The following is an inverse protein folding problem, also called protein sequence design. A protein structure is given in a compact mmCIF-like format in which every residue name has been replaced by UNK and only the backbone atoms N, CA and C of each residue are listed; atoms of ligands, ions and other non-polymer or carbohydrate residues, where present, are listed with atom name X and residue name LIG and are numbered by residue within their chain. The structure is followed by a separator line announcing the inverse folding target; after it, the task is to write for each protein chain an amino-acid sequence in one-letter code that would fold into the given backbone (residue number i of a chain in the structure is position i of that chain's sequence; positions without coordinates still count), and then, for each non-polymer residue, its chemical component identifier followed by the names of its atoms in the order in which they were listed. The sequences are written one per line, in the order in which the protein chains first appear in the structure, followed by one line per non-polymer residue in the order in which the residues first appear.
data_IF_116031450538
#
_entry.id   IF_116031450538
#
_cell.length_a   1.000
_cell.length_b   1.000
_cell.length_c   1.000
_cell.angle_alpha   90.00
_cell.angle_beta   90.00
_cell.angle_gamma   90.00
#
_symmetry.space_group_name_H-M   'P 1'
#
loop_
_entity.id
_entity.type
_entity.pdbx_description
1 polymer ?
#
# COMPACT_ATOMS: atom_id res chain seq x y z
N UNK A 1 -15.17 61.62 -18.19
CA UNK A 1 -14.75 60.52 -18.69
C UNK A 1 -13.73 60.00 -17.35
N UNK A 2 -14.76 59.09 -16.74
CA UNK A 2 -14.83 58.74 -15.45
C UNK A 2 -14.10 57.13 -15.49
N UNK A 3 -12.57 57.09 -14.72
CA UNK A 3 -11.95 56.08 -15.30
C UNK A 3 -12.28 55.29 -13.54
N UNK A 4 -12.83 54.00 -14.98
CA UNK A 4 -12.82 53.02 -13.33
C UNK A 4 -11.79 51.95 -13.49
N UNK A 5 -11.04 52.10 -12.22
CA UNK A 5 -9.31 51.34 -11.87
C UNK A 5 -10.38 49.65 -11.39
N UNK A 6 -10.13 49.09 -12.23
CA UNK A 6 -10.83 47.11 -12.02
C UNK A 6 -9.88 46.70 -10.84
N UNK A 7 -10.16 47.05 -9.77
CA UNK A 7 -9.89 45.78 -8.58
C UNK A 7 -10.28 44.31 -9.37
N UNK A 8 -8.92 43.78 -9.98
CA UNK A 8 -9.27 42.59 -9.95
C UNK A 8 -8.57 41.59 -8.52
N UNK A 9 -9.23 41.41 -7.96
CA UNK A 9 -9.49 40.61 -6.58
C UNK A 9 -8.81 39.53 -7.23
N UNK A 10 -7.68 39.03 -7.13
CA UNK A 10 -6.88 37.43 -7.35
C UNK A 10 -7.70 36.58 -6.14
N UNK A 11 -8.76 36.00 -6.04
CA UNK A 11 -9.70 35.23 -5.11
C UNK A 11 -7.97 34.02 -5.48
N UNK A 12 -7.21 34.07 -4.19
CA UNK A 12 -6.10 32.89 -3.86
C UNK A 12 -7.26 31.81 -3.94
N UNK A 13 -6.80 30.77 -4.73
CA UNK A 13 -7.20 29.52 -4.80
C UNK A 13 -6.60 28.90 -3.73
N UNK A 14 -6.98 28.08 -2.34
CA UNK A 14 -6.50 27.80 -1.72
C UNK A 14 -6.94 26.26 -1.91
N UNK A 15 -5.57 25.89 -2.32
CA UNK A 15 -5.64 24.02 -2.70
C UNK A 15 -5.70 23.93 -1.29
N UNK A 16 -6.80 22.90 -1.16
CA UNK A 16 -6.64 21.86 -0.47
C UNK A 16 -5.12 20.98 -0.89
N UNK A 17 -4.47 20.95 0.30
CA UNK A 17 -3.47 20.32 -0.01
C UNK A 17 -3.99 18.67 0.26
N UNK A 18 -4.14 18.04 -0.86
CA UNK A 18 -4.30 16.02 -0.60
C UNK A 18 -3.56 15.16 -0.02
N UNK A 19 -3.47 14.64 0.83
CA UNK A 19 -2.56 14.11 1.20
C UNK A 19 -1.83 12.93 0.57
N UNK A 20 -0.50 12.74 0.67
CA UNK A 20 0.33 12.85 0.41
C UNK A 20 0.79 11.22 0.17
N UNK A 21 1.10 10.07 -0.45
CA UNK A 21 1.71 9.04 -0.51
C UNK A 21 3.29 9.73 -0.75
N UNK A 22 4.31 9.63 0.14
CA UNK A 22 5.30 9.83 0.14
C UNK A 22 6.28 8.55 -0.44
N UNK A 23 5.68 7.45 -0.45
CA UNK A 23 6.67 6.32 -0.95
C UNK A 23 5.39 4.81 -0.77
N UNK A 24 5.50 4.27 -2.11
CA UNK A 24 4.66 3.52 -2.08
C UNK A 24 5.10 2.23 -2.93
N UNK A 25 5.92 0.78 -1.72
CA UNK A 25 6.41 0.05 -2.62
C UNK A 25 5.80 -1.27 -2.34
N UNK A 26 4.62 -1.33 -1.54
CA UNK A 26 3.46 -2.29 -1.34
C UNK A 26 2.66 -2.46 -2.41
N UNK A 27 2.54 -1.35 -3.48
CA UNK A 27 1.55 -1.16 -4.16
C UNK A 27 -0.19 -1.54 -4.39
N UNK A 28 -0.60 -2.42 -5.24
CA UNK A 28 -1.89 -3.01 -4.99
C UNK A 28 -2.33 -4.04 -3.87
N UNK A 29 -3.41 -3.90 -3.86
CA UNK A 29 -3.84 -5.11 -2.72
C UNK A 29 -3.68 -5.88 -2.97
N UNK A 30 -3.32 -6.68 -4.43
CA UNK A 30 -3.27 -7.78 -5.05
C UNK A 30 -2.25 -8.80 -4.90
N UNK A 31 -0.74 -8.13 -4.20
CA UNK A 31 0.62 -8.52 -3.52
C UNK A 31 1.44 -8.96 -5.22
N UNK A 32 1.14 -8.34 -6.19
CA UNK A 32 1.69 -8.63 -7.48
C UNK A 32 3.43 -7.78 -7.11
N UNK A 33 2.96 -6.25 -6.39
CA UNK A 33 4.34 -5.55 -6.26
C UNK A 33 5.13 -6.23 -5.23
N UNK A 34 4.45 -7.49 -4.12
CA UNK A 34 5.53 -8.55 -2.96
C UNK A 34 6.50 -8.89 -3.76
N UNK A 35 7.59 -9.33 -3.14
CA UNK A 35 8.98 -10.32 -3.17
C UNK A 35 8.20 -11.65 -2.25
N UNK A 36 9.25 -12.64 -3.00
CA UNK A 36 9.13 -14.24 -2.10
C UNK A 36 9.65 -13.76 -0.78
N UNK A 37 10.60 -12.71 -1.11
CA UNK A 37 12.09 -12.83 -0.06
C UNK A 37 11.22 -12.51 1.58
N UNK A 38 11.71 -12.81 2.45
CA UNK A 38 11.72 -11.98 3.98
C UNK A 38 13.07 -11.38 4.69
N UNK A 39 13.23 -10.47 5.16
CA UNK A 39 14.22 -9.88 5.51
C UNK A 39 14.04 -9.63 7.01
N UNK A 40 14.34 -10.00 8.10
CA UNK A 40 14.30 -9.57 9.27
C UNK A 40 14.30 -8.42 10.16
N UNK A 41 13.10 -8.06 10.37
CA UNK A 41 13.04 -7.02 11.20
C UNK A 41 11.79 -7.48 12.32
N UNK A 42 12.79 -7.13 13.51
CA UNK A 42 11.80 -7.34 14.99
C UNK A 42 12.82 -6.95 15.92
N UNK A 43 11.67 -6.31 16.87
CA UNK A 43 12.07 -5.89 18.10
C UNK A 43 11.90 -7.42 19.34
N UNK A 44 13.50 -7.83 19.57
CA UNK A 44 13.44 -8.85 20.72
C UNK A 44 13.11 -8.72 21.80
N UNK A 45 12.61 -9.81 22.42
CA UNK A 45 12.25 -9.91 23.79
C UNK A 45 13.96 -9.17 24.88
N UNK A 46 14.13 -8.50 25.91
CA UNK A 46 15.50 -8.18 26.76
C UNK A 46 16.89 -9.46 26.70
N UNK A 47 16.37 -10.64 26.40
CA UNK A 47 16.94 -11.70 26.63
C UNK A 47 17.77 -11.77 25.44
N UNK A 48 17.24 -11.12 24.01
CA UNK A 48 18.04 -11.18 22.54
C UNK A 48 17.44 -9.72 22.34
N UNK A 49 18.40 -8.60 22.63
CA UNK A 49 18.45 -7.19 22.56
C UNK A 49 19.45 -7.43 21.63
N UNK A 50 20.40 -7.87 21.59
CA UNK A 50 21.46 -8.34 20.76
C UNK A 50 20.93 -8.66 19.10
N UNK A 51 19.90 -8.97 19.21
CA UNK A 51 19.23 -9.56 17.60
C UNK A 51 18.11 -8.15 17.34
N UNK A 52 18.19 -7.36 17.75
CA UNK A 52 17.10 -6.41 17.53
C UNK A 52 17.85 -5.54 15.87
N UNK A 53 16.65 -6.21 15.51
CA UNK A 53 16.94 -5.78 13.99
C UNK A 53 15.64 -4.93 13.32
N UNK A 54 16.05 -3.98 12.23
CA UNK A 54 14.78 -3.46 11.23
C UNK A 54 15.56 -3.75 9.98
N UNK A 55 14.37 -4.04 9.07
CA UNK A 55 14.61 -3.67 7.22
C UNK A 55 13.80 -2.05 7.14
N UNK A 56 14.91 -1.21 6.61
CA UNK A 56 14.45 0.04 6.36
C UNK A 56 14.68 0.31 4.70
N UNK A 57 13.85 1.14 3.97
CA UNK A 57 14.17 1.04 2.71
C UNK A 57 13.82 3.06 2.88
N UNK A 58 14.09 3.77 1.94
CA UNK A 58 14.06 5.02 1.85
C UNK A 58 12.92 6.02 0.52
N UNK A 59 13.13 6.90 1.13
CA UNK A 59 12.21 7.80 0.03
C UNK A 59 12.63 9.45 0.69
N UNK A 60 13.01 10.05 -0.32
CA UNK A 60 12.99 11.29 -0.23
C UNK A 60 11.87 12.32 0.39
N UNK A 61 12.05 12.94 1.38
CA UNK A 61 11.07 13.56 2.26
C UNK A 61 11.48 15.11 1.95
N UNK A 62 11.18 16.19 1.93
CA UNK A 62 10.70 17.47 2.20
C UNK A 62 10.40 18.40 3.40
N UNK A 63 9.74 18.01 4.34
CA UNK A 63 9.13 18.44 6.14
C UNK A 63 8.11 17.94 5.82
N UNK A 64 7.51 17.01 5.34
CA UNK A 64 5.97 16.47 5.00
C UNK A 64 6.04 15.66 7.12
N UNK A 65 4.57 15.75 6.94
CA UNK A 65 4.11 14.60 8.18
C UNK A 65 4.22 13.58 7.58
N UNK A 66 4.34 12.60 8.63
CA UNK A 66 4.26 10.84 8.14
C UNK A 66 3.19 10.71 9.58
N UNK A 67 1.86 10.51 8.84
CA UNK A 67 0.81 9.81 10.24
C UNK A 67 0.55 8.34 9.75
N UNK A 68 1.28 8.00 8.66
CA UNK A 68 0.98 6.32 8.83
C UNK A 68 2.13 5.32 7.66
N UNK A 69 3.03 4.34 8.63
CA UNK A 69 3.61 3.97 7.83
C UNK A 69 2.80 2.80 8.05
N UNK A 70 3.04 1.67 6.99
CA UNK A 70 2.68 0.25 6.57
C UNK A 70 3.88 -0.32 5.76
N UNK A 71 3.53 -1.97 6.48
CA UNK A 71 4.61 -2.91 5.83
C UNK A 71 4.00 -4.05 5.75
N UNK A 72 4.42 -4.82 4.80
CA UNK A 72 3.60 -6.48 4.28
C UNK A 72 4.90 -6.76 5.49
N UNK A 73 4.50 -7.27 6.51
CA UNK A 73 4.78 -7.90 7.57
C UNK A 73 4.85 -9.85 6.76
N UNK A 74 5.86 -10.35 7.53
CA UNK A 74 6.04 -11.57 7.15
C UNK A 74 6.73 -12.51 8.49
N UNK A 75 6.59 -13.51 8.48
CA UNK A 75 7.53 -14.25 9.55
C UNK A 75 7.87 -15.78 9.07
N UNK A 76 8.87 -16.04 10.15
CA UNK A 76 9.53 -17.78 9.92
C UNK A 76 9.70 -18.46 11.40
N UNK A 77 10.59 -19.36 11.71
CA UNK A 77 10.67 -20.04 12.99
C UNK A 77 9.43 -19.85 14.02
N UNK A 78 8.11 -20.01 13.20
CA UNK A 78 7.23 -20.45 14.29
C UNK A 78 5.92 -19.46 14.12
N UNK A 79 6.72 -17.91 13.43
CA UNK A 79 5.57 -17.00 13.25
C UNK A 79 4.12 -17.48 12.35
N UNK A 80 2.94 -17.20 12.60
CA UNK A 80 1.71 -17.74 11.88
C UNK A 80 0.64 -16.50 11.17
N UNK A 81 1.22 -15.79 12.63
CA UNK A 81 -0.03 -14.17 11.99
C UNK A 81 0.69 -13.00 12.67
N UNK A 82 -0.22 -11.80 12.60
CA UNK A 82 0.36 -10.66 13.61
C UNK A 82 0.01 -10.93 15.17
N UNK A 83 -1.04 -11.64 15.38
CA UNK A 83 -1.69 -11.85 16.69
C UNK A 83 -0.64 -12.14 17.66
N UNK A 84 0.30 -12.48 17.72
CA UNK A 84 1.48 -12.57 18.46
C UNK A 84 2.47 -11.18 18.75
N UNK A 85 2.27 -10.29 17.71
CA UNK A 85 2.58 -8.89 18.04
C UNK A 85 1.85 -7.95 19.16
N UNK A 86 3.21 -6.85 19.93
CA UNK A 86 2.30 -6.62 20.90
C UNK A 86 2.41 -4.97 20.49
N UNK A 87 3.41 -4.59 19.62
CA UNK A 87 3.68 -3.33 19.09
C UNK A 87 4.70 -3.08 18.28
N UNK A 88 4.86 -2.04 18.13
CA UNK A 88 5.26 -1.50 16.63
C UNK A 88 6.07 -0.44 16.75
N UNK A 89 7.14 -0.40 16.04
CA UNK A 89 8.27 1.40 16.44
C UNK A 89 8.40 1.39 15.41
N UNK A 90 7.89 2.51 14.30
CA UNK A 90 8.28 3.55 13.29
C UNK A 90 9.75 4.26 13.53
N UNK A 91 10.45 4.23 12.54
CA UNK A 91 11.59 4.70 12.55
C UNK A 91 11.85 5.17 11.16
N UNK A 92 12.79 6.85 11.24
CA UNK A 92 13.19 7.30 10.48
C UNK A 92 14.86 8.18 10.89
N UNK A 93 15.58 7.20 9.80
CA UNK A 93 17.15 7.40 10.01
C UNK A 93 17.73 8.37 8.95
N UNK A 94 18.66 9.13 9.05
CA UNK A 94 19.30 10.14 8.01
C UNK A 94 19.96 8.73 7.25
N UNK A 95 20.56 7.90 7.63
CA UNK A 95 21.38 6.96 6.82
C UNK A 95 21.40 5.53 7.44
N UNK A 96 21.90 4.65 6.58
CA UNK A 96 21.84 3.03 7.16
C UNK A 96 22.44 2.87 8.69
N UNK A 97 23.46 3.96 8.21
CA UNK A 97 24.73 3.05 9.21
C UNK A 97 24.31 3.75 10.88
N UNK A 98 23.99 5.15 10.67
CA UNK A 98 22.63 5.80 11.84
C UNK A 98 22.12 4.28 12.62
N UNK A 99 21.29 3.95 11.60
CA UNK A 99 20.32 2.74 12.16
C UNK A 99 21.20 1.50 12.61
N UNK A 100 22.47 1.24 12.41
CA UNK A 100 23.33 -0.07 12.44
C UNK A 100 23.93 0.34 14.07
N UNK A 101 23.97 1.55 14.66
CA UNK A 101 24.28 2.33 16.05
C UNK A 101 23.12 2.26 16.53
N UNK A 102 21.97 2.35 16.19
CA UNK A 102 20.30 2.29 17.19
C UNK A 102 19.35 2.18 16.59
N UNK A 103 18.34 1.45 16.74
CA UNK A 103 16.88 1.42 15.83
C UNK A 103 16.15 2.83 16.11
N UNK A 104 16.24 3.36 17.04
CA UNK A 104 15.91 4.70 17.43
C UNK A 104 16.25 5.81 16.28
N UNK A 105 14.92 6.24 15.59
CA UNK A 105 15.41 7.04 14.49
C UNK A 105 16.55 8.38 14.91
N UNK A 106 17.27 8.76 14.22
CA UNK A 106 17.65 10.04 14.75
C UNK A 106 16.73 11.14 14.13
N UNK A 107 16.20 11.02 12.68
CA UNK A 107 15.28 12.15 12.30
C UNK A 107 13.43 11.94 13.41
N UNK A 108 13.39 10.53 13.53
CA UNK A 108 11.84 10.41 14.27
C UNK A 108 11.65 9.46 14.43
N UNK A 109 10.92 8.52 15.47
CA UNK A 109 10.74 7.39 16.33
C UNK A 109 9.30 7.54 16.40
N UNK A 110 7.98 6.52 16.59
CA UNK A 110 6.81 6.60 16.96
C UNK A 110 6.28 5.43 16.94
N UNK A 111 5.74 5.24 18.41
CA UNK A 111 5.25 3.65 18.94
C UNK A 111 3.86 3.76 19.00
N UNK A 112 3.20 2.46 18.53
CA UNK A 112 2.09 2.27 18.85
C UNK A 112 1.75 0.84 19.31
N UNK A 113 0.74 0.51 19.75
CA UNK A 113 0.23 -0.41 20.41
C UNK A 113 -0.23 -1.79 19.43
N UNK A 114 -0.45 -2.91 19.23
CA UNK A 114 -0.70 -3.62 17.98
C UNK A 114 -2.00 -3.67 18.10
N UNK A 115 -2.78 -2.91 19.27
CA UNK A 115 -4.41 -2.93 19.00
C UNK A 115 -4.82 -1.57 18.20
N UNK A 116 -3.74 -0.87 18.19
CA UNK A 116 -4.42 0.54 17.06
C UNK A 116 -3.58 0.67 16.28
N UNK A 117 -2.53 -0.22 15.61
CA UNK A 117 -2.53 -0.83 14.36
C UNK A 117 -3.70 -1.52 13.49
N UNK A 118 -3.71 -1.17 12.25
CA UNK A 118 -5.11 -2.17 11.51
C UNK A 118 -4.32 -2.74 10.17
N UNK A 119 -4.68 -4.26 9.65
CA UNK A 119 -4.61 -5.13 8.83
C UNK A 119 -5.09 -4.88 8.06
N UNK A 120 -4.82 -4.73 6.67
CA UNK A 120 -5.77 -4.63 5.35
C UNK A 120 -7.01 -5.49 5.24
N UNK A 121 -7.94 -5.50 5.04
CA UNK A 121 -8.91 -6.51 4.80
C UNK A 121 -9.01 -7.30 3.49
N UNK A 122 -8.93 -6.17 2.46
CA UNK A 122 -8.43 -6.28 1.06
C UNK A 122 -7.01 -7.31 0.53
N UNK A 123 -5.84 -7.08 1.15
CA UNK A 123 -5.18 -7.60 1.04
C UNK A 123 -4.81 -9.06 0.46
N UNK A 124 -4.51 -9.47 -0.65
CA UNK A 124 -4.45 -10.50 -1.26
C UNK A 124 -3.12 -11.27 -1.56
N UNK A 125 -2.38 -10.50 -0.98
CA UNK A 125 -0.92 -11.41 -1.24
C UNK A 125 -0.95 -12.16 -0.09
N UNK A 126 1.14 -12.23 -0.47
CA UNK A 126 1.77 -13.14 0.57
C UNK A 126 1.73 -12.13 2.27
N UNK A 127 1.87 -13.00 3.37
CA UNK A 127 1.85 -12.19 4.68
C UNK A 127 0.93 -10.90 4.64
N UNK A 128 0.60 -10.17 5.33
CA UNK A 128 0.16 -9.52 5.79
C UNK A 128 0.51 -7.48 6.20
N UNK A 129 -0.20 -6.85 5.18
CA UNK A 129 -0.41 -5.67 5.25
C UNK A 129 -0.70 -5.42 6.40
N UNK A 130 0.22 -4.39 7.74
CA UNK A 130 -0.21 -3.62 8.58
C UNK A 130 0.25 -2.24 8.57
N UNK A 131 -0.90 -1.27 9.12
CA UNK A 131 -0.97 0.24 8.96
C UNK A 131 -0.79 0.52 10.37
N UNK A 132 0.19 1.40 10.51
CA UNK A 132 0.50 2.04 11.79
C UNK A 132 0.42 3.61 11.99
N UNK A 133 -0.38 3.92 13.36
CA UNK A 133 -0.57 5.54 13.05
C UNK A 133 0.91 5.70 13.72
N UNK A 134 1.36 6.95 12.95
CA UNK A 134 2.77 7.86 13.47
C UNK A 134 2.17 8.74 13.81
N UNK A 135 2.99 9.89 14.22
CA UNK A 135 3.36 10.97 14.48
C UNK A 135 5.16 11.35 14.28
N UNK A 136 5.15 11.02 13.40
CA UNK A 136 7.08 11.79 12.65
C UNK A 136 6.56 12.85 11.26
N UNK A 137 7.91 13.25 11.76
CA UNK A 137 8.29 14.16 10.58
C UNK A 137 9.40 14.08 9.83
N UNK A 138 9.24 13.97 8.51
CA UNK A 138 10.21 13.72 7.25
C UNK A 138 11.68 14.62 7.67
N UNK A 139 12.88 14.77 7.58
CA UNK A 139 13.64 15.45 7.01
C UNK A 139 13.67 15.86 5.66
N UNK A 140 14.49 16.71 5.20
CA UNK A 140 14.87 17.23 3.96
C UNK A 140 15.33 16.45 3.37
N UNK A 141 15.71 15.52 1.85
CA UNK A 141 16.38 14.64 1.79
C UNK A 141 16.11 13.24 1.92
N UNK A 142 17.40 12.62 2.40
CA UNK A 142 16.62 11.10 2.54
C UNK A 142 16.37 10.68 3.56
N UNK A 143 15.10 9.76 3.93
CA UNK A 143 14.75 9.19 5.30
C UNK A 143 14.50 7.69 5.38
N UNK A 144 15.15 7.03 6.05
CA UNK A 144 15.45 5.48 5.73
C UNK A 144 14.44 5.38 6.99
N UNK A 145 13.09 4.54 6.23
CA UNK A 145 11.92 4.53 7.09
C UNK A 145 12.38 2.76 7.52
N UNK A 146 11.56 2.42 8.54
CA UNK A 146 11.45 1.70 9.36
C UNK A 146 9.96 0.99 10.07
N UNK A 147 9.47 0.13 9.98
CA UNK A 147 8.47 -0.61 10.80
C UNK A 147 9.07 -1.79 11.59
N UNK A 148 9.28 -1.44 12.70
CA UNK A 148 9.80 -3.30 13.74
C UNK A 148 8.54 -3.45 14.24
N UNK A 149 8.47 -4.73 14.38
CA UNK A 149 7.44 -5.34 15.16
C UNK A 149 8.09 -5.81 16.52
N UNK A 150 7.58 -5.68 17.98
CA UNK A 150 7.87 -6.18 18.91
C UNK A 150 7.21 -7.65 19.12
N UNK A 151 8.01 -8.95 19.22
CA UNK A 151 7.56 -10.25 19.23
C UNK A 151 8.58 -10.91 20.41
N UNK A 152 8.20 -11.81 20.56
CA UNK A 152 8.69 -12.68 21.72
C UNK A 152 9.14 -14.02 20.66
N UNK A 153 10.09 -14.24 20.53
CA UNK A 153 10.73 -14.98 19.57
C UNK A 153 10.41 -16.10 20.26
N UNK A 154 10.75 -16.74 21.42
CA UNK A 154 10.44 -17.89 22.17
C UNK A 154 8.48 -18.54 21.78
N UNK A 155 7.35 -17.46 21.95
CA UNK A 155 6.19 -17.98 21.76
C UNK A 155 5.67 -17.18 20.28
N UNK A 156 6.17 -16.08 19.38
CA UNK A 156 5.46 -15.86 17.99
C UNK A 156 6.59 -15.88 17.41
N UNK A 157 7.64 -16.68 17.21
CA UNK A 157 8.59 -16.65 16.00
C UNK A 157 8.89 -15.49 15.62
N UNK A 158 9.93 -15.35 14.52
CA UNK A 158 10.66 -14.37 14.07
C UNK A 158 9.88 -13.44 12.93
N UNK A 159 9.24 -11.96 12.88
CA UNK A 159 8.86 -11.14 12.17
C UNK A 159 9.99 -10.82 10.88
N UNK A 160 9.24 -10.46 10.03
CA UNK A 160 10.13 -9.95 9.14
C UNK A 160 9.64 -8.61 8.03
N UNK A 161 10.02 -7.97 7.52
CA UNK A 161 9.25 -7.09 6.26
C UNK A 161 9.71 -7.56 5.03
N UNK A 162 8.45 -8.08 3.79
CA UNK A 162 8.64 -8.55 2.76
C UNK A 162 9.49 -8.19 1.87
N UNK A 163 10.40 -8.20 0.88
CA UNK A 163 10.49 -7.43 -0.38
C UNK A 163 9.51 -6.78 -1.09
N UNK A 164 10.43 -5.97 -1.50
CA UNK A 164 9.34 -5.02 -2.52
C UNK A 164 9.80 -5.17 -4.09
N UNK A 165 9.13 -5.70 -5.40
CA UNK A 165 9.35 -5.42 -6.70
C UNK A 165 9.12 -4.29 -7.13
N UNK A 166 9.19 -3.34 -6.66
CA UNK A 166 9.10 -1.83 -7.10
C UNK A 166 9.39 -1.06 -5.98
N UNK A 167 9.82 -0.13 -6.80
CA UNK A 167 10.49 1.36 -5.73
C UNK A 167 11.40 2.30 -6.32
N UNK A 168 12.23 2.98 -5.90
CA UNK A 168 13.18 4.02 -6.75
C UNK A 168 14.46 3.60 -7.13
N UNK A 169 14.93 2.73 -7.10
CA UNK A 169 15.88 1.32 -7.48
C UNK A 169 16.73 1.70 -6.68
N UNK A 170 17.02 2.19 -5.08
CA UNK A 170 17.36 2.53 -4.21
C UNK A 170 17.41 1.01 -2.62
N UNK A 171 18.43 0.06 -3.25
CA UNK A 171 17.71 -1.00 -2.45
C UNK A 171 17.66 -0.84 -1.00
N UNK A 172 16.69 -1.18 -0.59
CA UNK A 172 17.04 -1.67 1.13
C UNK A 172 18.08 -2.37 1.51
N UNK A 173 17.86 -1.73 3.47
CA UNK A 173 18.76 -2.60 4.18
C UNK A 173 18.50 -2.99 5.39
N UNK A 174 19.04 -3.65 5.72
CA UNK A 174 19.08 -4.37 7.35
C UNK A 174 19.98 -3.63 8.14
N UNK A 175 19.26 -3.41 9.44
CA UNK A 175 20.25 -2.73 10.49
C UNK A 175 20.04 -3.82 12.34
N UNK A 176 21.75 -4.24 12.20
CA UNK A 176 20.95 -4.90 13.46
C UNK A 176 22.15 -4.20 14.59
N UNK A 177 22.18 -3.17 15.54
CA UNK A 177 22.99 -2.24 16.36
C UNK A 177 23.23 -3.44 17.17
N UNK A 178 23.15 -4.15 17.65
CA UNK A 178 23.96 -5.53 18.67
C UNK A 178 24.32 -6.43 18.66
N UNK A 179 24.54 -6.57 16.78
CA UNK A 179 25.56 -7.75 16.28
C UNK A 179 25.49 -8.93 16.31
N UNK A 180 24.39 -9.52 17.06
CA UNK A 180 23.74 -10.77 17.00
C UNK A 180 23.72 -11.38 15.58
N UNK A 181 23.34 -10.87 14.81
CA UNK A 181 23.14 -11.74 13.15
C UNK A 181 24.62 -11.43 12.43
N UNK A 182 25.64 -10.70 13.01
CA UNK A 182 27.22 -11.06 12.44
C UNK A 182 27.13 -9.96 11.24
N UNK A 183 26.72 -9.42 10.93
CA UNK A 183 26.35 -8.23 9.86
C UNK A 183 27.99 -7.21 10.03
N UNK A 184 28.69 -7.06 8.80
CA UNK A 184 29.31 -6.73 8.84
C UNK A 184 29.31 -5.21 8.78
N UNK A 185 29.86 -4.20 9.88
CA UNK A 185 29.56 -3.32 10.93
C UNK A 185 27.78 -3.04 11.14
N UNK A 186 27.15 -4.09 11.55
CA UNK A 186 26.49 -3.84 11.86
C UNK A 186 24.56 -3.57 10.67
N UNK A 187 25.04 -3.74 10.00
CA UNK A 187 24.13 -3.79 8.60
C UNK A 187 24.41 -4.45 7.78
N UNK A 188 23.66 -4.33 6.32
CA UNK A 188 23.69 -4.93 5.18
C UNK A 188 23.02 -4.83 4.13
N UNK A 189 22.80 -4.06 2.88
CA UNK A 189 21.97 -4.00 2.15
C UNK A 189 21.37 -5.42 1.39
N UNK A 190 19.91 -5.08 0.95
CA UNK A 190 19.49 -5.84 0.95
C UNK A 190 19.79 -6.32 -1.09
N UNK A 191 19.18 -7.23 -1.53
CA UNK A 191 19.54 -7.33 -3.02
C UNK A 191 17.46 -6.69 -3.56
N UNK A 192 16.43 -6.43 -2.75
CA UNK A 192 15.50 -5.90 -3.48
C UNK A 192 15.50 -4.48 -2.57
N UNK A 193 13.99 -3.56 -2.83
CA UNK A 193 13.32 -2.65 -1.58
C UNK A 193 12.68 -3.71 -0.75
N UNK A 194 12.17 -2.86 0.25
CA UNK A 194 11.09 -3.25 1.10
C UNK A 194 9.94 -3.13 1.25
N UNK A 195 8.99 -3.94 1.37
CA UNK A 195 7.47 -3.47 0.63
C UNK A 195 6.78 -2.36 1.84
N UNK A 196 7.40 -1.31 1.86
CA UNK A 196 6.89 -0.06 3.00
C UNK A 196 6.00 0.62 2.12
N UNK A 197 4.75 1.18 2.79
CA UNK A 197 3.94 2.29 2.36
C UNK A 197 3.95 3.80 3.61
N UNK A 198 4.03 4.69 3.06
CA UNK A 198 4.50 5.88 4.00
C UNK A 198 3.48 6.68 3.29
N UNK A 199 2.42 7.40 4.10
CA UNK A 199 1.49 8.58 4.31
C UNK A 199 1.34 9.33 5.15
N UNK A 200 1.38 10.51 4.65
CA UNK A 200 0.57 11.80 5.62
C UNK A 200 -0.52 11.71 6.42
N UNK A 201 -1.23 10.37 6.07
CA UNK A 201 -2.37 9.87 6.75
C UNK A 201 -3.80 10.22 6.29
N UNK A 202 -3.66 10.72 4.83
CA UNK A 202 -5.34 11.37 3.98
C UNK A 202 -5.53 9.44 3.58
N UNK A 203 -7.02 9.43 3.63
CA UNK A 203 -7.45 8.28 2.90
C UNK A 203 -6.36 8.09 1.14
N UNK A 204 -6.38 6.79 1.20
CA UNK A 204 -5.94 6.01 -0.45
C UNK A 204 -6.49 7.12 -1.25
N UNK A 205 -6.23 7.50 -2.03
CA UNK A 205 -6.91 8.16 -3.14
C UNK A 205 -7.70 7.05 -4.09
N UNK A 206 -8.57 7.00 -4.17
CA UNK A 206 -9.16 6.20 -5.12
C UNK A 206 -9.22 6.32 -6.50
N UNK A 207 -8.70 7.12 -6.90
CA UNK A 207 -8.06 7.13 -8.19
C UNK A 207 -6.50 6.25 -8.40
N UNK A 208 -6.10 6.49 -7.26
CA UNK A 208 -4.66 5.46 -7.82
C UNK A 208 -4.86 4.12 -7.48
N UNK A 209 -6.08 3.93 -7.52
CA UNK A 209 -6.52 1.91 -6.74
C UNK A 209 -7.18 1.67 -8.39
N UNK A 210 -6.68 0.05 -8.36
CA UNK A 210 -6.57 -0.52 -9.53
C UNK A 210 -8.22 -0.47 -10.14
N UNK A 211 -8.52 -0.32 -11.43
CA UNK A 211 -9.65 -0.45 -12.11
C UNK A 211 -10.60 -1.67 -11.43
N UNK A 212 -11.61 -2.43 -11.50
CA UNK A 212 -12.29 -3.55 -11.48
C UNK A 212 -12.07 -4.17 -12.40
N UNK A 213 -11.30 -5.66 -12.05
CA UNK A 213 -10.97 -6.86 -12.91
C UNK A 213 -12.72 -7.56 -12.81
N UNK A 214 -12.93 -8.42 -13.58
CA UNK A 214 -12.01 -9.21 -15.07
C UNK A 214 -12.58 -7.50 -16.12
N UNK A 215 -13.60 -7.03 -15.82
CA UNK A 215 -14.35 -6.20 -16.68
C UNK A 215 -14.21 -4.46 -16.52
N UNK A 216 -13.01 -3.62 -16.08
CA UNK A 216 -13.09 -1.98 -15.75
C UNK A 216 -14.80 -1.52 -16.64
N UNK A 217 -15.38 -2.06 -18.07
CA UNK A 217 -16.05 -1.08 -18.78
C UNK A 217 -17.95 -1.54 -18.20
N UNK A 218 -18.12 -2.89 -16.82
CA UNK A 218 -19.28 -2.92 -15.91
C UNK A 218 -19.29 -2.13 -15.64
N UNK A 219 -19.38 -0.81 -15.76
CA UNK A 219 -19.27 0.44 -14.78
C UNK A 219 -20.55 0.08 -13.47
N UNK A 220 -21.72 -0.24 -14.17
CA UNK A 220 -22.64 -0.51 -13.05
C UNK A 220 -22.51 -1.75 -12.22
N UNK A 221 -21.79 -2.55 -12.47
CA UNK A 221 -21.64 -3.91 -11.91
C UNK A 221 -22.59 -4.60 -11.48
N UNK A 222 -23.22 -4.67 -12.89
CA UNK A 222 -24.63 -5.81 -12.97
C UNK A 222 -24.29 -7.25 -14.12
N UNK A 223 -23.07 -6.99 -14.18
CA UNK A 223 -22.25 -8.36 -14.72
C UNK A 223 -22.04 -8.29 -16.39
N UNK A 224 -22.67 -6.99 -17.04
CA UNK A 224 -22.75 -7.39 -18.66
C UNK A 224 -22.51 -5.94 -18.89
N UNK A 225 -21.59 -5.68 -20.14
CA UNK A 225 -21.23 -4.28 -20.23
C UNK A 225 -22.59 -4.13 -21.36
N UNK A 226 -23.45 -2.92 -21.07
CA UNK A 226 -24.60 -2.50 -21.57
C UNK A 226 -24.60 -0.82 -22.60
N UNK A 227 -25.99 -0.58 -22.44
CA UNK A 227 -26.19 0.72 -22.35
C UNK A 227 -26.12 1.55 -21.44
N UNK A 228 -26.51 0.81 -19.74
CA UNK A 228 -26.46 1.11 -18.76
C UNK A 228 -24.94 1.49 -18.38
N UNK A 229 -23.98 0.80 -18.74
CA UNK A 229 -22.61 1.26 -18.56
C UNK A 229 -22.32 2.63 -19.09
N UNK A 230 -22.70 2.77 -20.45
CA UNK A 230 -22.29 3.45 -21.19
C UNK A 230 -23.55 5.07 -20.71
N UNK A 231 -24.45 4.96 -20.08
CA UNK A 231 -25.37 6.01 -19.12
C UNK A 231 -24.70 6.31 -17.86
N UNK A 232 -23.94 5.74 -17.58
CA UNK A 232 -23.23 5.59 -16.15
C UNK A 232 -22.28 6.83 -16.61
N UNK A 233 -21.43 6.44 -17.37
CA UNK A 233 -20.46 7.07 -18.00
C UNK A 233 -20.51 8.23 -18.56
N UNK A 234 -22.12 8.34 -18.81
CA UNK A 234 -22.56 10.12 -19.46
C UNK A 234 -22.96 10.44 -18.42
N UNK A 235 -23.15 10.03 -17.42
CA UNK A 235 -24.28 10.27 -16.08
C UNK A 235 -22.88 11.32 -15.58
N UNK A 236 -21.63 10.79 -15.06
CA UNK A 236 -20.47 11.50 -14.94
C UNK A 236 -19.58 12.38 -15.67
N UNK A 237 -19.90 12.40 -16.80
CA UNK A 237 -19.23 13.11 -18.13
C UNK A 237 -18.50 14.42 -17.69
N UNK A 238 -17.05 14.64 -17.53
CA UNK A 238 -16.67 15.72 -16.99
C UNK A 238 -16.21 15.80 -15.80
N UNK A 239 -16.83 14.76 -15.01
CA UNK A 239 -16.56 14.78 -13.77
C UNK A 239 -14.80 14.43 -13.79
N UNK A 240 -14.21 14.95 -12.50
CA UNK A 240 -12.54 14.89 -12.29
C UNK A 240 -12.59 14.58 -10.75
N UNK A 241 -12.14 13.09 -10.03
CA UNK A 241 -12.12 12.95 -8.92
C UNK A 241 -10.94 14.24 -8.10
N UNK A 242 -11.67 14.72 -7.07
CA UNK A 242 -10.64 14.96 -6.82
C UNK A 242 -8.88 14.44 -5.41
N UNK A 243 -9.18 13.20 -5.94
CA UNK A 243 -8.67 12.42 -4.69
C UNK A 243 -8.99 11.76 -3.81
N UNK A 244 -10.60 12.62 -3.24
CA UNK A 244 -10.92 11.78 -2.24
C UNK A 244 -12.26 10.71 -2.77
N UNK A 245 -12.45 10.87 -3.66
CA UNK A 245 -13.54 9.82 -4.83
C UNK A 245 -12.94 9.59 -6.33
N UNK A 246 -13.04 8.48 -6.64
CA UNK A 246 -13.02 8.24 -8.12
C UNK A 246 -14.45 8.27 -8.53
N UNK A 247 -15.17 9.02 -10.24
CA UNK A 247 -15.66 9.03 -10.55
C UNK A 247 -16.24 8.20 -10.94
N UNK A 248 -17.54 7.63 -10.70
CA UNK A 248 -18.21 6.10 -11.64
C UNK A 248 -18.03 6.18 -12.62
N UNK A 249 -17.93 7.02 -13.85
CA UNK A 249 -17.22 6.64 -15.22
C UNK A 249 -16.21 6.29 -15.33
N UNK A 250 -15.18 6.75 -14.73
CA UNK A 250 -13.46 6.70 -14.54
C UNK A 250 -13.35 5.09 -15.08
N UNK A 251 -13.20 4.56 -15.82
CA UNK A 251 -13.05 3.14 -16.43
C UNK A 251 -12.24 2.93 -17.03
N UNK A 252 -11.58 3.94 -17.71
CA UNK A 252 -9.70 4.32 -18.49
C UNK A 252 -9.13 5.46 -18.11
N UNK A 253 -7.76 5.14 -18.80
CA UNK A 253 -7.04 3.93 -19.15
C UNK A 253 -7.08 2.68 -17.86
N UNK A 254 -6.72 1.68 -18.41
CA UNK A 254 -6.41 0.56 -17.47
C UNK A 254 -4.71 0.53 -17.32
N UNK A 255 -3.70 0.57 -15.94
CA UNK A 255 -4.29 -0.10 -15.05
C UNK A 255 -5.70 0.31 -14.01
N UNK A 256 -5.46 1.40 -13.89
CA UNK A 256 -6.08 2.13 -12.53
C UNK A 256 -6.96 3.39 -13.12
N UNK A 257 -7.00 3.80 -14.40
CA UNK A 257 -8.30 5.06 -14.82
C UNK A 257 -7.41 6.35 -14.85
N UNK A 258 -7.91 7.31 -15.05
CA UNK A 258 -7.04 8.88 -15.32
C UNK A 258 -8.17 9.79 -14.27
N UNK A 259 -8.62 9.09 -13.46
CA UNK A 259 -9.46 10.00 -12.56
C UNK A 259 -10.82 10.65 -13.16
N UNK A 260 -10.65 10.81 -14.65
CA UNK A 260 -11.37 11.87 -14.88
C UNK A 260 -12.54 11.58 -16.19
N UNK A 261 -13.59 11.52 -15.93
CA UNK A 261 -14.38 10.72 -16.89
C UNK A 261 -14.28 11.73 -18.53
N UNK A 262 -14.13 10.89 -19.10
CA UNK A 262 -13.84 11.74 -20.68
C UNK A 262 -14.48 10.49 -21.89
N UNK A 263 -13.58 10.85 -23.28
CA UNK A 263 -13.65 10.05 -23.71
C UNK A 263 -13.18 8.63 -24.17
N UNK A 264 -11.98 8.64 -23.59
CA UNK A 264 -11.48 7.36 -23.09
C UNK A 264 -12.11 6.86 -22.61
N UNK A 265 -13.00 6.72 -21.75
CA UNK A 265 -14.25 5.80 -20.65
C UNK A 265 -15.08 5.22 -21.76
N UNK A 266 -15.88 6.42 -22.28
CA UNK A 266 -17.16 6.02 -23.20
C UNK A 266 -16.43 5.02 -24.22
N UNK A 267 -15.22 5.01 -25.08
CA UNK A 267 -14.90 4.24 -25.74
C UNK A 267 -14.12 2.97 -25.47
N UNK A 268 -13.75 3.01 -24.03
CA UNK A 268 -13.47 1.75 -23.25
C UNK A 268 -14.96 0.98 -23.75
N UNK A 269 -16.25 1.55 -22.79
CA UNK A 269 -17.20 0.63 -22.53
C UNK A 269 -17.85 0.46 -24.13
N UNK A 270 -17.83 1.39 -25.27
CA UNK A 270 -18.43 1.08 -26.58
C UNK A 270 -17.56 0.12 -26.92
N UNK A 271 -15.55 -0.15 -27.08
CA UNK A 271 -14.70 -1.10 -26.85
C UNK A 271 -15.53 -2.52 -26.45
N UNK A 272 -15.60 -2.74 -25.26
CA UNK A 272 -16.02 -3.82 -24.71
C UNK A 272 -17.83 -4.49 -24.49
N UNK A 273 -18.42 -3.50 -25.19
CA UNK A 273 -19.75 -3.51 -25.56
C UNK A 273 -20.54 -4.60 -25.69
N UNK A 274 -21.07 -5.25 -25.16
CA UNK A 274 -21.78 -6.77 -25.10
C UNK A 274 -21.15 -7.75 -24.29
N UNK A 275 -19.89 -7.49 -23.96
CA UNK A 275 -19.43 -8.38 -22.88
C UNK A 275 -19.87 -8.70 -21.82
N UNK A 276 -20.03 -10.13 -21.40
CA UNK A 276 -20.26 -10.71 -20.38
C UNK A 276 -18.87 -10.46 -19.15
N UNK A 277 -19.20 -10.32 -18.14
CA UNK A 277 -17.93 -10.01 -16.83
C UNK A 277 -18.40 -11.09 -15.50
N UNK A 278 -19.24 -11.81 -15.95
CA UNK A 278 -19.41 -13.11 -14.76
C UNK A 278 -18.27 -13.55 -14.76
N UNK A 279 -17.65 -13.66 -13.58
CA UNK A 279 -16.38 -15.00 -13.31
C UNK A 279 -17.12 -15.89 -13.13
N UNK A 280 -16.79 -16.82 -14.32
CA UNK A 280 -17.24 -18.41 -13.88
C UNK A 280 -16.22 -19.27 -13.66
N UNK A 281 -16.64 -19.91 -12.28
CA UNK A 281 -15.98 -21.35 -11.73
C UNK A 281 -16.19 -22.80 -12.46
N UNK A 282 -15.44 -23.45 -12.18
CA UNK A 282 -15.70 -25.00 -12.26
C UNK A 282 -16.30 -25.40 -11.37
N UNK A 283 -17.22 -26.07 -11.71
CA UNK A 283 -18.40 -26.71 -10.47
C UNK A 283 -18.17 -28.27 -11.16
N UNK A 284 -17.44 -28.89 -10.16
CA UNK A 284 -16.76 -30.21 -10.27
C UNK A 284 -17.87 -30.90 -9.28
N UNK A 285 -18.82 -31.97 -10.10
CA UNK A 285 -19.48 -32.67 -8.71
C UNK A 285 -18.59 -34.31 -8.12
N UNK A 286 -19.36 -35.13 -6.95
CA UNK A 286 -18.26 -36.02 -6.51
C UNK A 286 -18.10 -37.03 -7.65
N UNK A 287 -18.71 -37.02 -8.55
CA UNK A 287 -18.56 -38.45 -9.79
C UNK A 287 -17.63 -37.53 -11.04
N UNK A 288 -16.81 -36.84 -10.44
CA UNK A 288 -15.74 -36.45 -11.67
C UNK A 288 -16.00 -35.24 -12.77
N UNK A 289 -17.41 -35.52 -13.16
CA UNK A 289 -18.03 -34.40 -14.02
C UNK A 289 -17.63 -33.02 -13.44
N UNK A 290 -17.39 -32.06 -14.51
CA UNK A 290 -16.96 -30.90 -14.00
C UNK A 290 -17.60 -29.77 -15.11
N UNK A 291 -18.36 -29.11 -14.73
CA UNK A 291 -18.89 -27.95 -15.80
C UNK A 291 -18.13 -26.46 -15.41
N UNK A 292 -18.22 -25.37 -16.40
CA UNK A 292 -18.37 -24.04 -16.00
C UNK A 292 -19.28 -23.12 -16.05
N UNK A 293 -19.63 -22.63 -15.15
CA UNK A 293 -21.18 -21.98 -14.27
C UNK A 293 -20.56 -20.97 -13.64
N UNK A 294 -21.99 -19.84 -13.42
CA UNK A 294 -21.45 -19.10 -12.44
C UNK A 294 -22.24 -20.03 -11.07
N UNK A 295 -20.99 -19.06 -9.83
CA UNK A 295 -21.47 -19.79 -8.10
C UNK A 295 -22.75 -20.25 -8.47
N UNK A 296 -23.76 -19.22 -8.08
CA UNK A 296 -25.10 -19.51 -8.30
C UNK A 296 -25.60 -21.29 -8.77
N UNK A 297 -25.36 -21.15 -9.79
CA UNK A 297 -25.68 -22.39 -10.87
C UNK A 297 -25.49 -23.88 -9.97
N UNK A 298 -23.65 -23.23 -9.61
CA UNK A 298 -23.19 -24.28 -9.25
C UNK A 298 -23.63 -25.06 -7.95
N UNK A 299 -23.98 -24.21 -6.67
CA UNK A 299 -24.89 -24.42 -5.40
C UNK A 299 -26.18 -25.16 -6.03
N UNK A 300 -26.61 -24.63 -6.78
CA UNK A 300 -28.09 -25.35 -7.25
C UNK A 300 -28.28 -26.78 -8.29
N UNK A 301 -27.05 -27.21 -8.43
CA UNK A 301 -26.56 -28.60 -8.93
C UNK A 301 -26.26 -29.82 -8.08
#
# INVERSE_FOLDING_TARGET
MKNFTTCICIMGLSGTAFGTVLMDQIGPDDGSNVGANITGCQDFEAAYDIYDIATMDNFTGAGENIAVVEMCLNGWNGFVDPSSVHGYTANLHSTPSVAAVSLIGDIGSSYALAADCTQSATWLGAGFVISMPTAMVAAAGDNWVSMIPGNDFATGGQTGCADGLVGDGVMGWQANPGGGFGMPGNMQEMINEAAYRVSDGAPPDPCNEALPLPCPADVNADGNVTVGDVLEVIGSWGDCGDGTYRPAGDCAPAPNGDCCVNVSDVLEVVGAFGGDCSVYGGCCAPDGTCSVEGQLDCEAA
#
